data_IF_429654963637
#
_entry.id   IF_429654963637
#
_cell.length_a   1.000
_cell.length_b   1.000
_cell.length_c   1.000
_cell.angle_alpha   90.00
_cell.angle_beta   90.00
_cell.angle_gamma   90.00
#
_symmetry.space_group_name_H-M   'P 1'
#
loop_
_entity.id
_entity.type
_entity.pdbx_description
1 polymer ?
#
# COMPACT_ATOMS: atom_id res chain seq x y z
N UNK A 1 -9.18 3.59 55.45
CA UNK A 1 -9.73 2.59 54.25
C UNK A 1 -10.18 3.89 52.84
N UNK A 2 -9.33 3.72 51.98
CA UNK A 2 -10.01 4.55 50.31
C UNK A 2 -9.04 4.69 49.63
N UNK A 3 -8.04 3.67 48.73
CA UNK A 3 -7.50 4.26 47.89
C UNK A 3 -7.60 5.26 46.61
N UNK A 4 -6.78 6.54 45.84
CA UNK A 4 -7.40 7.20 45.73
C UNK A 4 -7.13 6.98 43.87
N UNK A 5 -8.15 6.96 43.29
CA UNK A 5 -7.95 6.79 41.72
C UNK A 5 -6.90 7.35 40.99
N UNK A 6 -6.13 6.42 40.06
CA UNK A 6 -5.74 7.15 39.31
C UNK A 6 -6.01 7.74 38.15
N UNK A 7 -5.52 9.11 37.60
CA UNK A 7 -6.03 9.65 36.66
C UNK A 7 -6.40 8.90 35.05
N UNK A 8 -6.89 8.87 34.22
CA UNK A 8 -7.13 8.21 33.04
C UNK A 8 -6.33 8.83 32.07
N UNK A 9 -5.31 7.81 31.55
CA UNK A 9 -4.46 8.68 30.43
C UNK A 9 -5.25 9.13 29.10
N UNK A 10 -4.62 9.29 28.12
CA UNK A 10 -5.62 9.94 27.27
C UNK A 10 -5.94 8.40 26.28
N UNK A 11 -7.28 9.09 26.25
CA UNK A 11 -8.35 8.17 25.18
C UNK A 11 -7.50 7.66 24.23
N UNK A 12 -7.53 6.48 23.73
CA UNK A 12 -7.45 6.04 22.35
C UNK A 12 -8.43 6.90 21.15
N UNK A 13 -7.89 7.98 20.70
CA UNK A 13 -8.98 7.99 19.52
C UNK A 13 -8.85 6.87 18.76
N UNK A 14 -10.39 6.62 18.64
CA UNK A 14 -10.97 5.67 17.51
C UNK A 14 -9.99 6.08 16.24
N UNK A 15 -9.40 5.38 15.14
CA UNK A 15 -8.74 4.70 14.20
C UNK A 15 -9.82 5.90 13.57
N UNK A 16 -9.95 6.69 12.88
CA UNK A 16 -10.46 7.79 11.70
C UNK A 16 -10.93 6.45 10.80
N UNK A 17 -12.19 6.19 10.46
CA UNK A 17 -13.06 5.85 9.03
C UNK A 17 -12.40 6.73 8.21
N UNK A 18 -11.26 6.16 7.18
CA UNK A 18 -10.95 7.26 6.45
C UNK A 18 -12.49 7.35 5.51
N UNK A 19 -12.48 8.22 5.90
CA UNK A 19 -13.73 8.68 4.76
C UNK A 19 -12.40 8.52 3.10
N UNK A 20 -13.72 7.53 2.19
CA UNK A 20 -12.66 7.42 1.19
C UNK A 20 -13.16 8.81 0.67
N UNK A 21 -12.03 9.63 -0.17
CA UNK A 21 -12.30 10.98 -0.86
C UNK A 21 -12.10 9.98 -2.49
N UNK A 22 -13.23 9.64 -2.47
CA UNK A 22 -13.31 9.88 -4.12
C UNK A 22 -12.88 10.76 -4.23
N UNK A 23 -12.01 11.47 -4.77
CA UNK A 23 -11.76 12.86 -5.62
C UNK A 23 -13.22 12.89 -6.17
N UNK A 24 -13.83 13.78 -6.17
CA UNK A 24 -15.27 14.14 -6.85
C UNK A 24 -15.17 14.75 -8.22
N UNK A 25 -15.60 14.45 -9.14
CA UNK A 25 -15.78 14.71 -10.51
C UNK A 25 -14.83 14.41 -11.48
N UNK A 26 -15.30 13.89 -12.89
CA UNK A 26 -16.52 13.43 -13.32
C UNK A 26 -16.40 11.90 -14.07
N UNK A 27 -17.69 10.92 -13.74
CA UNK A 27 -17.55 10.02 -14.93
C UNK A 27 -17.22 10.62 -15.85
N UNK A 28 -16.17 10.69 -16.71
CA UNK A 28 -15.80 10.41 -18.11
C UNK A 28 -16.33 9.03 -18.79
N UNK A 29 -16.12 8.86 -19.49
CA UNK A 29 -16.83 7.42 -20.66
C UNK A 29 -15.88 5.97 -20.34
N UNK A 30 -15.26 6.24 -19.19
CA UNK A 30 -14.46 5.45 -18.59
C UNK A 30 -15.40 4.85 -17.80
N UNK A 31 -16.71 4.72 -17.70
CA UNK A 31 -17.35 4.12 -16.28
C UNK A 31 -17.18 2.76 -15.46
N UNK A 32 -16.10 2.48 -14.26
CA UNK A 32 -15.44 1.88 -13.94
C UNK A 32 -16.51 0.96 -13.32
N UNK A 33 -16.92 0.00 -14.28
CA UNK A 33 -17.37 -1.41 -14.01
C UNK A 33 -17.21 -2.21 -13.00
N UNK A 34 -17.51 -2.06 -11.85
CA UNK A 34 -17.25 -3.18 -10.88
C UNK A 34 -17.16 -4.16 -11.94
N UNK A 35 -15.74 -5.17 -11.57
CA UNK A 35 -15.17 -5.59 -12.69
C UNK A 35 -15.17 -7.18 -11.86
N UNK A 36 -16.04 -7.34 -11.45
CA UNK A 36 -16.67 -8.72 -11.06
C UNK A 36 -15.72 -10.00 -11.96
N UNK A 37 -15.15 -9.49 -13.10
CA UNK A 37 -14.73 -10.23 -14.00
C UNK A 37 -13.68 -9.38 -14.65
N UNK A 38 -12.41 -8.92 -14.00
CA UNK A 38 -11.35 -8.54 -14.98
C UNK A 38 -10.71 -9.67 -15.22
N UNK A 39 -9.91 -10.10 -16.64
CA UNK A 39 -9.55 -11.32 -16.84
C UNK A 39 -7.91 -11.38 -16.20
N UNK A 40 -7.57 -10.39 -15.43
CA UNK A 40 -6.82 -9.82 -15.01
C UNK A 40 -6.27 -10.46 -13.17
N UNK A 41 -7.80 -10.70 -13.07
CA UNK A 41 -8.20 -11.40 -11.38
C UNK A 41 -7.44 -12.54 -11.19
N UNK A 42 -7.56 -13.65 -12.52
CA UNK A 42 -7.04 -14.68 -12.51
C UNK A 42 -5.33 -15.08 -12.64
N UNK A 43 -4.78 -13.86 -12.82
CA UNK A 43 -2.77 -14.01 -12.95
C UNK A 43 -2.44 -13.66 -11.73
N UNK A 44 -2.27 -15.19 -11.08
CA UNK A 44 -1.22 -14.97 -9.68
C UNK A 44 -0.28 -14.64 -9.43
N UNK A 45 0.59 -13.89 -8.72
CA UNK A 45 1.56 -13.44 -8.81
C UNK A 45 3.14 -14.13 -9.37
N UNK A 46 3.99 -14.19 -10.16
CA UNK A 46 4.51 -14.91 -10.72
C UNK A 46 5.80 -15.18 -9.62
N UNK A 47 5.88 -14.62 -8.90
CA UNK A 47 6.41 -14.87 -7.63
C UNK A 47 6.69 -16.09 -6.55
N UNK A 48 7.61 -16.75 -7.09
CA UNK A 48 7.43 -17.66 -5.91
C UNK A 48 8.53 -17.46 -4.74
N UNK A 49 8.20 -18.15 -4.12
CA UNK A 49 9.30 -17.86 -2.56
C UNK A 49 10.81 -17.65 -2.57
N UNK A 50 11.31 -18.63 -3.38
CA UNK A 50 12.71 -18.43 -3.59
C UNK A 50 12.98 -16.84 -4.18
N UNK A 51 12.71 -16.31 -5.25
CA UNK A 51 12.87 -15.20 -6.05
C UNK A 51 12.29 -13.64 -4.61
N UNK A 52 11.00 -14.11 -3.90
CA UNK A 52 10.76 -13.71 -2.84
C UNK A 52 12.20 -13.08 -1.81
N UNK A 53 12.47 -14.82 -1.45
CA UNK A 53 13.61 -14.09 -0.14
C UNK A 53 14.74 -13.97 -0.83
N UNK A 54 15.44 -13.56 -2.41
CA UNK A 54 16.06 -12.93 -2.67
C UNK A 54 15.88 -11.87 -2.85
N UNK A 55 14.38 -11.41 -3.06
CA UNK A 55 14.19 -10.04 -2.94
C UNK A 55 14.42 -9.05 -1.77
N UNK A 56 13.85 -10.03 -0.61
CA UNK A 56 14.38 -9.43 0.74
C UNK A 56 15.28 -9.10 1.52
N UNK A 57 16.41 -9.80 0.62
CA UNK A 57 17.87 -9.67 0.71
C UNK A 57 18.75 -9.18 0.35
N UNK A 58 18.43 -8.03 -0.74
CA UNK A 58 18.39 -6.64 -0.74
C UNK A 58 18.58 -5.28 -0.05
N UNK A 59 19.37 -5.30 0.53
CA UNK A 59 19.74 -3.71 1.54
C UNK A 59 18.89 -2.52 0.51
N UNK A 60 17.92 -1.99 1.94
CA UNK A 60 17.51 -0.75 1.58
C UNK A 60 18.66 0.21 2.41
N UNK A 61 18.18 1.70 1.03
CA UNK A 61 18.89 2.68 1.79
C UNK A 61 18.45 3.21 3.06
N UNK A 62 17.50 3.30 3.41
CA UNK A 62 16.98 3.87 4.72
C UNK A 62 15.78 2.45 5.42
N UNK A 63 15.43 2.73 6.88
CA UNK A 63 14.57 1.98 7.58
C UNK A 63 13.04 1.93 7.01
N UNK A 64 12.54 3.22 6.12
CA UNK A 64 11.11 2.89 5.48
C UNK A 64 11.31 2.46 4.45
N UNK A 65 12.06 2.43 3.76
CA UNK A 65 12.45 1.57 2.44
C UNK A 65 12.26 0.47 2.52
N UNK A 66 13.17 -0.36 3.60
CA UNK A 66 13.13 -1.27 4.18
C UNK A 66 11.81 -2.17 4.75
N UNK A 67 10.56 -1.28 5.37
CA UNK A 67 9.47 -1.58 5.83
C UNK A 67 9.05 -1.89 4.85
N UNK A 68 8.83 -0.87 3.78
CA UNK A 68 8.06 -0.97 2.73
C UNK A 68 8.06 -2.10 1.85
N UNK A 69 9.41 -2.12 1.10
CA UNK A 69 9.82 -3.81 0.99
C UNK A 69 9.10 -4.86 1.62
N UNK A 70 9.43 -4.62 3.11
CA UNK A 70 8.54 -5.84 3.74
C UNK A 70 7.29 -6.15 3.55
N UNK A 71 6.61 -5.17 3.58
CA UNK A 71 5.63 -4.94 3.79
C UNK A 71 4.58 -5.39 2.09
N UNK A 72 5.44 -5.06 1.47
CA UNK A 72 4.87 -5.23 -0.11
C UNK A 72 5.08 -7.06 -0.61
N UNK A 73 6.06 -7.40 -0.31
CA UNK A 73 6.71 -8.51 -0.17
C UNK A 73 5.89 -9.59 0.40
N UNK A 74 5.21 -9.45 1.87
CA UNK A 74 4.57 -9.97 2.89
C UNK A 74 3.14 -10.10 1.74
N UNK A 75 2.88 -9.15 1.40
CA UNK A 75 1.23 -9.01 0.41
C UNK A 75 1.08 -9.65 -0.97
N UNK A 76 2.38 -9.54 -1.26
CA UNK A 76 2.15 -10.55 -2.73
C UNK A 76 2.50 -12.12 -2.47
N UNK A 77 3.25 -12.29 -0.97
CA UNK A 77 3.91 -13.61 -0.36
C UNK A 77 2.50 -14.06 0.17
N UNK A 78 1.16 -13.55 0.24
CA UNK A 78 -0.24 -13.98 1.04
C UNK A 78 -1.69 -14.06 0.22
N UNK A 79 -0.81 -13.99 -1.14
CA UNK A 79 -1.63 -13.90 -2.37
C UNK A 79 -2.11 -12.97 -3.42
N UNK A 80 -1.47 -11.84 -3.18
CA UNK A 80 -1.47 -10.52 -3.66
C UNK A 80 -1.60 -11.16 -5.44
N UNK A 81 -3.02 -10.80 -5.59
CA UNK A 81 -3.67 -10.99 -7.12
C UNK A 81 -3.60 -9.75 -7.66
N UNK A 82 -3.25 -9.23 -8.98
CA UNK A 82 -3.54 -8.23 -9.80
C UNK A 82 -5.16 -8.19 -10.07
N UNK A 83 -5.72 -6.83 -9.22
CA UNK A 83 -7.03 -6.40 -9.19
C UNK A 83 -6.98 -4.98 -9.61
N UNK A 84 -7.87 -4.69 -10.84
CA UNK A 84 -8.04 -3.06 -10.73
C UNK A 84 -8.48 -2.84 -9.65
N UNK A 85 -8.08 -1.51 -9.23
CA UNK A 85 -8.35 -0.53 -7.66
C UNK A 85 -7.97 -1.60 -6.74
N UNK A 86 -7.33 -2.59 -6.46
CA UNK A 86 -6.94 -3.27 -5.29
C UNK A 86 -5.72 -2.71 -4.76
N UNK A 87 -6.62 -2.23 -3.13
CA UNK A 87 -5.69 -1.30 -2.13
C UNK A 87 -5.44 -2.30 -0.65
N UNK A 88 -5.04 -3.39 -0.86
CA UNK A 88 -4.67 -4.46 -0.12
C UNK A 88 -5.54 -4.80 0.84
N UNK A 89 -5.37 -5.49 2.18
CA UNK A 89 -3.77 -6.10 2.16
C UNK A 89 -3.73 -7.59 1.03
N UNK A 90 -4.88 -8.19 0.64
CA UNK A 90 -4.62 -9.31 -0.06
C UNK A 90 -4.81 -9.07 -1.38
N UNK A 91 -5.40 -7.86 -2.15
CA UNK A 91 -5.64 -7.93 -3.96
C UNK A 91 -4.76 -6.39 -3.93
N UNK A 92 -4.49 -6.55 -5.03
CA UNK A 92 -3.58 -4.69 -5.46
C UNK A 92 -3.69 -4.41 -7.09
N UNK A 93 -3.73 -3.28 -7.56
CA UNK A 93 -2.99 -2.91 -8.17
C UNK A 93 -1.89 -1.82 -8.21
N UNK A 94 -0.88 -1.25 -9.29
CA UNK A 94 0.03 -1.02 -9.11
C UNK A 94 0.13 0.56 -8.02
N UNK A 95 -0.98 1.39 -7.90
CA UNK A 95 -0.98 2.19 -6.72
C UNK A 95 -1.22 2.19 -5.82
N UNK A 96 -2.44 0.54 -5.64
CA UNK A 96 -2.73 0.32 -4.30
C UNK A 96 -1.38 -0.29 -3.20
N UNK A 97 -0.85 -1.38 -4.22
CA UNK A 97 0.34 -2.10 -3.10
C UNK A 97 1.42 -0.86 -3.13
N UNK A 98 1.59 0.07 -3.92
CA UNK A 98 3.11 0.67 -3.58
C UNK A 98 2.06 1.56 -2.36
N UNK A 99 1.21 2.40 -2.47
CA UNK A 99 0.50 3.65 -1.51
C UNK A 99 0.03 2.04 0.15
N UNK A 100 0.09 1.03 -0.31
CA UNK A 100 0.03 0.56 1.01
C UNK A 100 0.88 0.33 1.62
N UNK A 101 2.01 -0.75 1.04
CA UNK A 101 3.44 -0.60 1.63
C UNK A 101 3.95 0.41 1.98
N UNK A 102 3.87 1.39 1.82
CA UNK A 102 4.61 2.97 2.38
C UNK A 102 3.91 3.33 3.54
N UNK A 103 2.97 2.82 3.16
CA UNK A 103 1.84 3.82 4.70
C UNK A 103 2.30 2.65 6.13
N UNK A 104 2.94 1.54 5.79
CA UNK A 104 3.57 0.60 6.80
C UNK A 104 4.63 1.17 7.33
N UNK A 105 5.21 1.99 6.35
CA UNK A 105 6.73 3.01 7.01
C UNK A 105 6.41 3.91 7.38
N UNK A 106 4.52 4.20 7.79
CA UNK A 106 4.49 5.59 8.14
C UNK A 106 4.29 6.63 6.95
N UNK A 107 4.63 6.20 5.70
CA UNK A 107 4.61 7.17 4.71
C UNK A 107 3.38 7.56 4.18
N UNK A 108 2.84 8.08 4.13
CA UNK A 108 1.26 8.49 3.26
C UNK A 108 1.32 8.86 1.88
N UNK A 109 0.67 7.62 0.72
CA UNK A 109 0.90 7.86 -0.92
C UNK A 109 -0.63 7.66 -1.14
N UNK A 110 -0.67 8.40 -2.34
CA UNK A 110 -2.31 8.16 -2.60
C UNK A 110 -2.37 6.88 -3.29
N UNK A 111 -3.79 6.59 -3.76
CA UNK A 111 -3.51 5.20 -4.20
C UNK A 111 -3.97 5.58 -5.74
N UNK A 112 -3.67 6.60 -6.35
CA UNK A 112 -3.12 6.82 -7.62
C UNK A 112 -1.91 7.08 -8.45
N UNK A 113 -1.64 6.36 -9.23
CA UNK A 113 0.21 6.52 -9.53
C UNK A 113 0.22 7.53 -10.17
N UNK A 114 -0.35 8.85 -11.24
CA UNK A 114 -0.47 9.53 -11.49
C UNK A 114 -0.15 10.66 -11.20
N UNK A 115 -0.91 10.50 -9.38
CA UNK A 115 -0.77 11.87 -8.36
C UNK A 115 0.69 11.53 -7.75
N UNK A 116 0.74 9.83 -7.20
CA UNK A 116 2.05 9.75 -6.87
C UNK A 116 3.35 10.14 -7.49
N UNK A 117 3.06 10.01 -8.65
CA UNK A 117 4.22 10.30 -9.41
C UNK A 117 4.96 12.48 -9.38
N UNK A 118 3.72 12.63 -9.41
CA UNK A 118 3.47 14.33 -9.21
C UNK A 118 3.69 14.63 -7.83
N UNK A 119 3.66 13.70 -6.48
CA UNK A 119 3.76 14.00 -5.14
C UNK A 119 5.44 13.79 -4.52
N UNK A 120 5.91 12.42 -5.67
CA UNK A 120 7.21 12.56 -5.15
C UNK A 120 8.26 13.07 -5.80
N UNK A 121 9.34 13.11 -5.61
CA UNK A 121 10.80 13.65 -6.16
C UNK A 121 11.35 12.58 -7.24
N UNK A 122 11.53 13.62 -8.43
CA UNK A 122 12.13 12.70 -9.28
C UNK A 122 13.35 12.57 -9.10
N UNK A 123 13.67 11.36 -9.16
CA UNK A 123 15.16 10.90 -8.98
C UNK A 123 15.95 10.79 -10.78
N UNK A 124 16.99 11.07 -10.87
CA UNK A 124 17.77 10.46 -12.36
C UNK A 124 18.08 8.90 -11.92
N UNK A 125 17.69 8.57 -13.49
CA UNK A 125 17.85 7.08 -13.25
C UNK A 125 19.22 6.08 -12.98
N UNK A 126 20.80 6.97 -12.97
CA UNK A 126 22.14 6.98 -12.18
C UNK A 126 21.85 6.69 -11.01
N UNK A 127 20.72 7.48 -9.98
CA UNK A 127 20.59 7.57 -8.88
C UNK A 127 19.62 6.38 -8.09
N UNK A 128 18.85 5.48 -8.87
CA UNK A 128 17.97 4.91 -8.16
C UNK A 128 18.68 4.24 -7.56
N UNK A 129 17.49 3.82 -6.35
CA UNK A 129 18.21 2.54 -5.54
C UNK A 129 17.24 2.03 -5.12
N UNK A 130 17.29 0.72 -4.25
CA UNK A 130 16.11 -0.20 -3.62
C UNK A 130 15.22 0.98 -2.70
#
# INVERSE_FOLDING_TARGET
SAIPAVPAGPTLATPNVVTHTHANEPTGPYGHHHAEHSLWSFYPSPLNKTTLKVLASIPAPDVQAAIAVAAALTGVAGGGRYVAEGNGPTDFDCSGLTAWAWRQAGVPLVDYSYTQRAATTAIPRGAWRP
#
